data_IF_092563212875
#
_entry.id   IF_092563212875
#
_cell.length_a   1.000
_cell.length_b   1.000
_cell.length_c   1.000
_cell.angle_alpha   90.00
_cell.angle_beta   90.00
_cell.angle_gamma   90.00
#
_symmetry.space_group_name_H-M   'P 1'
#
loop_
_entity.id
_entity.type
_entity.pdbx_description
1 polymer ?
#
# COMPACT_ATOMS: atom_id res chain seq x y z
N UNK A 1 27.62 -4.34 8.61
CA UNK A 1 26.29 -4.81 8.27
C UNK A 1 26.14 -3.53 7.63
N UNK A 2 25.55 -3.84 6.48
CA UNK A 2 24.13 -2.87 5.64
C UNK A 2 22.71 -2.96 6.15
N UNK A 3 22.40 -1.53 6.63
CA UNK A 3 20.89 -1.68 6.40
C UNK A 3 20.29 -1.60 4.86
N UNK A 4 19.14 -2.69 4.80
CA UNK A 4 18.70 -2.53 3.58
C UNK A 4 17.20 -2.85 3.49
N UNK A 5 16.62 -2.36 2.42
CA UNK A 5 14.64 -2.54 2.35
C UNK A 5 14.19 -3.13 1.14
N UNK A 6 13.71 -4.05 0.81
CA UNK A 6 13.05 -4.49 -0.37
C UNK A 6 11.87 -5.19 0.07
N UNK A 7 11.49 -6.09 -0.86
CA UNK A 7 10.07 -6.29 -1.10
C UNK A 7 9.86 -7.59 -2.27
N UNK A 8 9.14 -8.69 -1.25
CA UNK A 8 9.43 -9.54 -2.39
C UNK A 8 8.38 -10.74 -1.65
N UNK A 9 7.95 -12.13 -2.39
CA UNK A 9 6.96 -12.76 -1.96
C UNK A 9 7.78 -14.42 -1.10
N UNK A 10 7.12 -14.24 -0.23
CA UNK A 10 7.90 -15.72 0.79
C UNK A 10 7.13 -16.70 -0.18
N UNK A 11 8.47 -18.01 -0.11
CA UNK A 11 8.23 -18.71 -0.70
C UNK A 11 7.59 -20.13 -0.35
N UNK A 12 8.16 -20.51 0.73
CA UNK A 12 7.64 -21.04 1.75
C UNK A 12 7.10 -20.19 3.07
N UNK A 13 6.28 -21.21 3.87
CA UNK A 13 5.91 -20.80 5.19
C UNK A 13 7.34 -20.66 6.04
N UNK A 14 7.33 -19.74 7.16
CA UNK A 14 8.59 -19.78 7.55
C UNK A 14 8.80 -20.73 8.66
N UNK A 15 9.79 -20.89 8.72
CA UNK A 15 10.24 -22.20 9.77
C UNK A 15 10.27 -21.80 11.39
N UNK A 16 9.61 -21.67 12.20
CA UNK A 16 9.81 -21.11 13.64
C UNK A 16 10.62 -22.30 14.49
N UNK A 17 11.87 -21.79 15.30
CA UNK A 17 12.28 -22.62 15.91
C UNK A 17 12.23 -21.65 17.75
N UNK A 18 12.48 -22.58 18.48
CA UNK A 18 12.88 -21.78 20.03
C UNK A 18 14.40 -22.09 20.23
N UNK A 19 14.92 -20.68 20.54
CA UNK A 19 16.56 -21.16 21.15
C UNK A 19 16.41 -21.99 22.53
N UNK A 20 17.59 -22.53 22.85
CA UNK A 20 17.67 -23.13 24.83
C UNK A 20 17.20 -22.18 25.34
N UNK A 21 17.81 -20.72 24.95
CA UNK A 21 16.66 -19.64 26.05
C UNK A 21 15.65 -19.12 26.02
N UNK A 22 14.55 -20.38 25.02
CA UNK A 22 13.03 -19.83 24.78
C UNK A 22 12.76 -18.44 23.97
N UNK A 23 13.90 -18.21 22.71
CA UNK A 23 13.94 -17.32 22.02
C UNK A 23 13.18 -17.52 20.69
N UNK A 24 12.13 -16.80 20.11
CA UNK A 24 11.40 -17.36 19.21
C UNK A 24 12.96 -17.27 17.75
N UNK A 25 12.83 -17.53 16.83
CA UNK A 25 13.84 -17.43 15.50
C UNK A 25 12.98 -18.03 14.19
N UNK A 26 12.88 -17.32 13.29
CA UNK A 26 11.83 -17.95 11.75
C UNK A 26 13.17 -17.14 10.64
N UNK A 27 12.96 -18.47 10.41
CA UNK A 27 13.71 -18.09 9.02
C UNK A 27 12.66 -18.76 7.96
N UNK A 28 12.72 -17.63 6.68
CA UNK A 28 12.33 -17.83 5.31
C UNK A 28 13.16 -17.30 4.35
N UNK A 29 12.88 -17.78 3.50
CA UNK A 29 13.14 -17.26 1.96
C UNK A 29 12.34 -16.35 1.16
N UNK A 30 13.00 -15.13 0.53
CA UNK A 30 11.82 -14.35 -0.31
C UNK A 30 12.65 -14.47 -1.53
N UNK A 31 11.33 -13.83 -2.14
CA UNK A 31 11.50 -13.95 -3.94
C UNK A 31 11.55 -12.50 -4.54
N UNK A 32 12.46 -11.78 -4.70
CA UNK A 32 12.14 -10.56 -5.29
C UNK A 32 12.17 -10.91 -7.07
N UNK A 33 11.45 -10.11 -7.29
CA UNK A 33 11.14 -10.69 -8.66
C UNK A 33 11.22 -9.09 -8.95
N UNK A 34 12.30 -8.75 -10.18
CA UNK A 34 12.84 -7.79 -11.02
C UNK A 34 11.96 -7.65 -12.46
N UNK A 35 11.42 -6.83 -12.72
CA UNK A 35 10.80 -6.20 -13.69
C UNK A 35 10.77 -5.17 -14.48
N UNK A 36 11.04 -4.89 -15.24
CA UNK A 36 11.55 -3.67 -16.58
C UNK A 36 10.53 -3.45 -16.98
N UNK A 37 9.99 -2.17 -17.59
CA UNK A 37 8.98 -1.74 -18.92
C UNK A 37 9.82 -2.09 -20.08
N UNK A 38 9.62 -3.23 -20.64
CA UNK A 38 9.58 -2.81 -22.27
C UNK A 38 9.12 -1.48 -23.25
N UNK A 39 9.89 -0.81 -23.86
CA UNK A 39 9.75 0.86 -24.34
C UNK A 39 8.97 0.18 -25.56
N UNK A 40 9.49 -0.51 -25.84
CA UNK A 40 8.76 -1.14 -27.47
C UNK A 40 7.38 -1.78 -27.60
N UNK A 41 7.07 -3.02 -26.02
CA UNK A 41 5.67 -3.13 -26.21
C UNK A 41 5.15 -2.97 -25.06
N UNK A 42 5.54 -1.61 -24.24
CA UNK A 42 5.07 -0.94 -23.41
C UNK A 42 4.08 -1.95 -22.31
N UNK A 43 5.18 -3.22 -22.07
CA UNK A 43 4.86 -4.02 -21.22
C UNK A 43 5.94 -4.63 -20.82
N UNK A 44 5.62 -4.69 -18.87
CA UNK A 44 6.22 -5.04 -17.66
C UNK A 44 6.72 -6.25 -17.79
N UNK A 45 8.49 -6.17 -18.26
CA UNK A 45 9.10 -7.90 -18.90
C UNK A 45 9.68 -8.38 -17.33
N UNK A 46 9.68 -9.57 -16.45
CA UNK A 46 10.38 -10.08 -15.81
C UNK A 46 12.21 -10.53 -16.53
N UNK A 47 12.79 -9.31 -15.65
CA UNK A 47 14.11 -9.96 -15.82
C UNK A 47 15.03 -10.76 -14.85
N UNK A 48 14.71 -11.27 -13.58
CA UNK A 48 14.93 -12.22 -13.40
C UNK A 48 14.29 -12.17 -11.80
N UNK A 49 14.86 -12.86 -10.62
CA UNK A 49 14.84 -13.08 -9.16
C UNK A 49 16.11 -13.32 -8.76
N UNK A 50 15.95 -12.20 -7.28
CA UNK A 50 16.96 -12.34 -6.23
C UNK A 50 16.26 -12.99 -5.08
N UNK A 51 17.09 -14.41 -4.72
CA UNK A 51 16.73 -14.78 -3.41
C UNK A 51 17.47 -14.46 -2.64
N UNK A 52 16.38 -13.79 -1.28
CA UNK A 52 16.69 -13.25 -0.07
C UNK A 52 16.63 -14.28 0.86
N UNK A 53 17.76 -15.02 1.78
CA UNK A 53 17.17 -15.47 2.94
C UNK A 53 16.96 -14.70 4.50
N UNK A 54 16.35 -14.75 4.99
CA UNK A 54 15.79 -13.26 5.96
C UNK A 54 15.46 -14.56 7.07
N UNK A 55 16.14 -13.36 8.81
CA UNK A 55 15.80 -14.18 9.71
C UNK A 55 15.09 -13.45 11.05
N UNK A 56 13.84 -13.23 12.01
CA UNK A 56 13.34 -13.02 12.61
C UNK A 56 14.04 -13.30 13.75
N UNK A 57 13.56 -12.47 14.68
CA UNK A 57 13.79 -13.15 16.29
C UNK A 57 12.29 -12.36 17.17
N UNK A 58 12.14 -12.80 18.21
CA UNK A 58 11.39 -12.49 19.30
C UNK A 58 10.15 -12.52 18.76
N UNK A 59 9.02 -11.89 18.89
CA UNK A 59 7.95 -11.60 18.41
C UNK A 59 7.70 -11.21 17.30
N UNK A 60 8.81 -10.99 16.40
CA UNK A 60 8.67 -11.04 14.62
C UNK A 60 8.66 -11.73 14.18
N UNK A 61 9.51 -12.99 14.94
CA UNK A 61 9.78 -14.61 14.60
C UNK A 61 8.21 -14.78 14.93
N UNK A 62 7.52 -15.41 15.59
CA UNK A 62 6.31 -15.34 15.69
C UNK A 62 5.12 -14.77 14.72
N UNK A 63 5.20 -13.41 14.14
CA UNK A 63 4.51 -13.02 13.74
C UNK A 63 5.00 -13.57 12.34
N UNK A 64 6.22 -13.39 11.61
CA UNK A 64 7.13 -13.87 10.11
C UNK A 64 6.08 -15.25 10.25
N UNK A 65 6.10 -16.10 10.79
CA UNK A 65 5.44 -17.60 11.30
C UNK A 65 3.85 -17.88 10.58
N UNK A 66 3.55 -16.41 10.84
CA UNK A 66 1.69 -16.42 10.39
C UNK A 66 1.96 -16.54 9.15
N UNK A 67 2.35 -15.60 8.62
CA UNK A 67 2.35 -15.05 7.25
C UNK A 67 2.73 -16.60 5.98
N UNK A 68 1.65 -16.37 5.14
CA UNK A 68 1.47 -17.86 4.14
C UNK A 68 2.01 -17.38 3.09
N UNK A 69 2.43 -18.74 2.73
CA UNK A 69 3.24 -18.51 1.23
C UNK A 69 2.53 -17.94 0.31
N UNK A 70 3.55 -17.41 -0.39
CA UNK A 70 3.26 -16.57 -1.82
C UNK A 70 2.88 -15.47 -1.07
N UNK A 71 2.38 -14.57 -0.36
CA UNK A 71 1.99 -13.74 0.28
C UNK A 71 3.85 -12.34 0.20
N UNK A 72 2.92 -11.15 -0.07
CA UNK A 72 4.43 -10.04 -0.61
C UNK A 72 4.37 -9.55 0.58
N UNK A 73 5.95 -9.08 0.91
CA UNK A 73 6.33 -8.48 2.24
C UNK A 73 7.36 -7.14 1.73
N UNK A 74 7.45 -6.71 2.74
CA UNK A 74 8.41 -5.72 2.88
C UNK A 74 8.96 -5.61 4.01
N UNK A 75 9.98 -5.41 3.65
CA UNK A 75 11.22 -6.17 4.71
C UNK A 75 12.45 -5.01 5.15
N UNK A 76 12.39 -4.59 6.21
CA UNK A 76 13.80 -3.60 6.83
C UNK A 76 14.57 -4.48 7.76
N UNK A 77 16.28 -4.16 7.28
CA UNK A 77 16.62 -5.48 8.04
C UNK A 77 18.02 -4.42 7.53
N UNK A 78 18.98 -5.38 8.49
CA UNK A 78 20.62 -5.69 8.45
C UNK A 78 21.32 -7.22 7.36
N UNK A 79 22.11 -6.57 6.24
CA UNK A 79 22.17 -7.75 6.54
C UNK A 79 23.84 -7.90 6.16
N UNK A 80 23.81 -9.45 6.53
CA UNK A 80 25.31 -9.91 6.88
C UNK A 80 25.51 -10.53 5.98
N UNK A 81 26.98 -11.20 5.24
CA UNK A 81 27.62 -12.05 4.64
C UNK A 81 28.37 -12.72 5.58
N UNK A 82 28.26 -14.15 5.64
CA UNK A 82 29.45 -14.78 6.28
C UNK A 82 30.28 -16.06 5.68
N UNK A 83 30.98 -15.76 5.05
CA UNK A 83 32.03 -17.36 4.17
C UNK A 83 32.03 -18.30 4.90
N UNK A 84 31.96 -19.12 4.07
CA UNK A 84 32.46 -20.59 4.58
C UNK A 84 33.05 -21.45 3.96
N UNK A 85 33.98 -22.46 4.07
CA UNK A 85 34.48 -23.36 3.46
C UNK A 85 33.64 -24.65 3.21
N UNK A 86 33.11 -25.11 2.15
CA UNK A 86 32.55 -26.37 2.57
C UNK A 86 33.10 -26.92 1.14
N UNK A 87 33.38 -28.43 1.15
CA UNK A 87 34.36 -29.17 -0.56
C UNK A 87 35.57 -28.64 -0.28
N UNK A 88 35.94 -28.27 -0.16
CA UNK A 88 36.97 -27.02 -0.48
C UNK A 88 37.08 -25.89 -1.28
N UNK A 89 35.57 -25.48 -1.56
CA UNK A 89 35.19 -24.19 -2.26
C UNK A 89 34.54 -23.34 -1.29
N UNK A 90 35.21 -21.93 -1.31
CA UNK A 90 34.74 -20.57 -0.45
C UNK A 90 33.06 -20.42 -0.88
N UNK A 91 32.39 -20.02 0.32
CA UNK A 91 31.07 -20.49 0.02
C UNK A 91 30.73 -19.15 0.48
N UNK A 92 29.90 -18.15 0.73
CA UNK A 92 29.29 -17.34 0.70
C UNK A 92 27.72 -17.49 1.35
N UNK A 93 27.45 -16.73 2.26
CA UNK A 93 26.27 -17.28 2.80
C UNK A 93 25.88 -15.71 3.20
N UNK A 94 24.26 -15.15 2.24
CA UNK A 94 24.06 -14.26 3.01
C UNK A 94 22.74 -14.39 3.65
N UNK A 95 22.61 -13.57 4.68
CA UNK A 95 21.17 -13.11 5.77
C UNK A 95 20.84 -11.97 5.81
N UNK A 96 19.35 -11.43 6.22
CA UNK A 96 19.44 -10.16 6.45
C UNK A 96 18.74 -10.53 7.53
N UNK A 97 19.21 -9.96 8.63
CA UNK A 97 18.34 -9.91 9.79
C UNK A 97 17.22 -8.57 9.88
N UNK A 98 15.94 -9.38 10.12
CA UNK A 98 14.78 -8.40 10.04
C UNK A 98 14.70 -7.91 10.84
N UNK A 99 14.88 -6.37 10.43
CA UNK A 99 14.16 -5.09 11.81
C UNK A 99 13.12 -4.81 12.17
N UNK A 100 12.50 -4.57 10.60
CA UNK A 100 10.36 -4.81 10.69
C UNK A 100 10.50 -5.58 9.46
N UNK A 101 9.40 -5.59 9.51
CA UNK A 101 8.10 -6.06 8.19
C UNK A 101 6.66 -5.78 8.00
N UNK A 102 6.47 -5.86 6.93
CA UNK A 102 4.73 -5.62 6.81
C UNK A 102 3.92 -6.12 5.70
N UNK A 103 2.93 -7.01 6.01
CA UNK A 103 2.28 -7.51 4.71
C UNK A 103 1.44 -6.91 4.12
N UNK A 104 1.90 -6.53 2.23
CA UNK A 104 1.39 -6.31 1.48
C UNK A 104 0.25 -6.50 1.54
N UNK A 105 -1.09 -6.29 1.43
CA UNK A 105 -2.44 -6.93 1.11
C UNK A 105 -2.26 -6.83 -0.59
N UNK A 106 -2.96 -8.04 -0.99
CA UNK A 106 -3.13 -8.08 -2.26
C UNK A 106 -4.16 -7.10 -2.37
N UNK A 107 -4.11 -6.40 -3.59
CA UNK A 107 -5.29 -5.35 -4.37
C UNK A 107 -6.25 -6.51 -4.25
N UNK A 108 -7.21 -6.48 -3.51
CA UNK A 108 -8.31 -7.33 -4.74
C UNK A 108 -8.67 -6.53 -5.64
N UNK A 109 -8.66 -7.90 -6.98
CA UNK A 109 -9.16 -7.26 -8.02
C UNK A 109 -10.35 -6.58 -7.86
N UNK A 110 -9.93 -5.18 -8.06
CA UNK A 110 -11.56 -4.72 -7.76
C UNK A 110 -12.92 -5.40 -7.48
N UNK A 111 -13.08 -6.04 -6.36
CA UNK A 111 -15.07 -5.76 -6.52
C UNK A 111 -15.23 -4.52 -7.20
N UNK A 112 -15.98 -5.05 -8.51
CA UNK A 112 -17.02 -3.50 -8.85
C UNK A 112 -17.41 -2.84 -7.86
N UNK A 113 -16.98 -1.67 -7.73
CA UNK A 113 -18.16 -0.81 -6.38
C UNK A 113 -19.22 -0.66 -7.05
N UNK A 114 -20.22 -1.18 -6.45
CA UNK A 114 -21.39 -1.24 -6.76
C UNK A 114 -21.47 0.08 -7.03
N UNK A 115 -21.55 0.40 -8.87
CA UNK A 115 -22.30 1.60 -8.78
C UNK A 115 -23.69 2.23 -8.07
N UNK A 116 -22.80 3.07 -7.56
CA UNK A 116 -24.14 3.90 -6.66
C UNK A 116 -24.84 4.62 -8.00
N UNK A 117 -25.90 4.04 -8.16
CA UNK A 117 -27.01 4.70 -9.44
C UNK A 117 -27.47 5.41 -8.84
N UNK A 118 -26.65 6.55 -9.15
CA UNK A 118 -27.06 7.99 -8.70
C UNK A 118 -28.71 7.93 -8.83
N UNK A 119 -29.36 7.84 -7.85
CA UNK A 119 -30.78 8.47 -7.72
C UNK A 119 -30.72 9.69 -7.93
N UNK A 120 -31.53 10.58 -9.06
CA UNK A 120 -31.59 11.46 -9.31
C UNK A 120 -32.08 12.13 -8.28
N UNK A 121 -31.95 13.47 -7.37
CA UNK A 121 -32.44 14.23 -6.87
C UNK A 121 -33.45 15.08 -7.92
N UNK A 122 -34.34 14.71 -8.06
CA UNK A 122 -35.42 15.16 -8.88
C UNK A 122 -36.88 14.57 -8.93
N UNK A 123 -37.24 14.77 -7.70
CA UNK A 123 -38.26 14.08 -7.08
C UNK A 123 -39.34 14.90 -6.33
N UNK A 124 -39.35 16.48 -6.54
CA UNK A 124 -40.67 17.49 -5.70
C UNK A 124 -41.57 16.97 -5.78
N UNK A 125 -42.05 16.25 -4.81
CA UNK A 125 -43.63 16.08 -4.61
C UNK A 125 -44.23 17.19 -4.16
N UNK A 126 -44.98 17.79 -5.33
CA UNK A 126 -45.42 18.73 -5.02
C UNK A 126 -46.61 18.27 -3.85
N UNK A 127 -47.16 18.77 -2.64
CA UNK A 127 -47.62 18.47 -1.54
C UNK A 127 -48.39 19.63 -2.16
N UNK A 128 -49.63 19.33 -2.13
CA UNK A 128 -50.99 20.14 -2.71
C UNK A 128 -51.43 20.45 -1.22
N UNK A 129 -50.97 21.82 -0.97
CA UNK A 129 -51.68 22.58 0.66
C UNK A 129 -52.80 23.39 0.10
N UNK A 130 -53.74 23.19 0.89
CA UNK A 130 -55.46 23.26 0.97
C UNK A 130 -55.17 25.03 0.78
N UNK A 131 -55.76 25.69 -0.23
CA UNK A 131 -56.27 27.47 -0.51
C UNK A 131 -56.79 27.66 0.63
N UNK A 132 -56.41 28.16 1.66
CA UNK A 132 -56.96 29.44 2.35
C UNK A 132 -56.48 30.87 1.94
N UNK A 133 -57.63 31.28 1.83
CA UNK A 133 -57.86 32.70 1.66
C UNK A 133 -57.85 34.05 2.64
N UNK A 134 -56.51 34.62 2.40
CA UNK A 134 -56.27 36.03 3.24
C UNK A 134 -55.29 36.63 2.84
N UNK A 135 -55.99 37.82 1.85
CA UNK A 135 -55.37 39.58 1.81
C UNK A 135 -55.05 39.84 2.75
N UNK A 136 -53.60 40.98 2.33
CA UNK A 136 -53.00 42.10 2.84
C UNK A 136 -52.03 41.95 2.50
N UNK A 137 -51.47 43.13 1.39
CA UNK A 137 -51.16 44.54 1.41
C UNK A 137 -49.99 44.76 1.16
N UNK A 138 -49.32 45.71 0.43
CA UNK A 138 -48.41 45.82 -0.22
C UNK A 138 -47.13 45.92 0.50
N UNK A 139 -46.15 46.17 -0.60
CA UNK A 139 -44.86 46.43 0.11
C UNK A 139 -43.57 46.39 -0.78
N UNK A 140 -43.67 47.82 -1.54
CA UNK A 140 -42.15 48.10 -2.47
C UNK A 140 -41.21 47.47 -2.36
N UNK A 141 -40.04 47.01 -3.07
CA UNK A 141 -39.01 47.79 -3.96
C UNK A 141 -37.72 46.82 -3.18
N UNK A 142 -36.92 46.08 -3.52
CA UNK A 142 -35.39 46.46 -2.88
C UNK A 142 -34.23 45.39 -3.85
N UNK A 143 -33.73 45.66 -5.31
CA UNK A 143 -33.31 45.24 -5.89
C UNK A 143 -31.97 44.98 -5.15
N UNK A 144 -31.13 44.46 -4.69
CA UNK A 144 -29.59 43.59 -4.53
C UNK A 144 -29.07 43.60 -5.97
N UNK A 145 -28.03 44.18 -6.44
CA UNK A 145 -27.26 43.96 -7.46
C UNK A 145 -26.41 43.15 -6.95
N UNK A 146 -25.58 41.87 -7.35
CA UNK A 146 -24.57 41.27 -6.89
C UNK A 146 -23.10 41.61 -7.52
N UNK A 147 -22.52 42.23 -6.42
CA UNK A 147 -20.91 42.97 -7.16
C UNK A 147 -20.19 41.51 -8.01
N UNK A 148 -19.88 41.49 -8.72
CA UNK A 148 -19.20 40.99 -9.64
C UNK A 148 -17.62 40.23 -8.92
N UNK A 149 -16.62 39.24 -9.64
CA UNK A 149 -15.86 38.98 -9.10
C UNK A 149 -14.63 39.04 -9.66
N UNK A 150 -13.79 40.50 -8.82
CA UNK A 150 -12.59 40.67 -9.41
C UNK A 150 -11.61 39.16 -9.38
N UNK A 151 -10.77 39.67 -10.97
CA UNK A 151 -9.58 38.90 -11.37
C UNK A 151 -8.80 39.18 -10.40
N UNK A 152 -8.39 38.34 -9.76
CA UNK A 152 -6.54 38.61 -8.98
C UNK A 152 -5.52 38.12 -9.90
N UNK A 153 -4.75 39.00 -10.40
CA UNK A 153 -3.54 38.59 -10.89
C UNK A 153 -2.54 37.83 -9.94
N UNK A 154 -2.11 36.59 -10.55
CA UNK A 154 -0.74 36.17 -10.04
C UNK A 154 0.24 36.49 -10.19
N UNK A 155 1.03 37.20 -9.22
CA UNK A 155 1.99 37.49 -9.37
C UNK A 155 3.30 35.93 -9.18
N UNK A 156 3.59 36.20 -10.07
CA UNK A 156 4.90 35.04 -10.03
C UNK A 156 6.27 35.72 -9.21
N UNK A 157 6.54 34.92 -8.17
CA UNK A 157 7.93 35.56 -7.83
C UNK A 157 9.27 35.20 -8.32
N UNK A 158 10.22 35.81 -8.15
CA UNK A 158 11.42 36.00 -9.06
C UNK A 158 12.51 35.04 -8.43
N UNK A 159 13.21 34.05 -9.49
CA UNK A 159 14.06 32.90 -9.12
C UNK A 159 13.99 31.46 -9.69
#
# INVERSE_FOLDING_TARGET
MAQIAFSGNIVAQAELKFSQAGKAVAKARIAENHSQLNRDTQQFEETGTTWRNIVAFGKRAEKLAEVQKGQRLVIIGRESSRTYQKDGEEKSWTETAVDEFGVVPRGDVQQPRPSVQGEGFGAQQAYASPVNNGQWGHGTGGGYQQPAPQQGGFDQPPF
#
